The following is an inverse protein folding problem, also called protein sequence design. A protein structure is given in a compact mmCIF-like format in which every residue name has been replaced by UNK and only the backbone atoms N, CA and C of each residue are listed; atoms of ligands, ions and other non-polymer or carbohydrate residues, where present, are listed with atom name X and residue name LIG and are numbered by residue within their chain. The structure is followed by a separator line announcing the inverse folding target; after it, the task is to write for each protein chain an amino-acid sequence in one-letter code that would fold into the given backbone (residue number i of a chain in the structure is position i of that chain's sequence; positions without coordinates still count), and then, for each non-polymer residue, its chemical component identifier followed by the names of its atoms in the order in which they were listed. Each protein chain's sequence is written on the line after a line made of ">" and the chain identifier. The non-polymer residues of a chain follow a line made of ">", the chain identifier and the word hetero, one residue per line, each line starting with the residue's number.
data_IF_468802636158
#
_entry.id   IF_468802636158
#
_cell.length_a   1.000
_cell.length_b   1.000
_cell.length_c   1.000
_cell.angle_alpha   90.00
_cell.angle_beta   90.00
_cell.angle_gamma   90.00
#
_symmetry.space_group_name_H-M   'P 1'
#
loop_
_entity.id
_entity.type
_entity.pdbx_description
1 polymer ?
#
# COMPACT_ATOMS: atom_id res chain seq x y z
N UNK A 1 -21.73 -3.02 -5.77
CA UNK A 1 -22.86 -4.41 -5.32
C UNK A 1 -22.22 -5.02 -4.00
N UNK A 2 -22.85 -5.57 -3.23
CA UNK A 2 -22.20 -6.58 -2.43
C UNK A 2 -21.78 -7.91 -3.30
N UNK A 3 -20.91 -7.94 -2.94
CA UNK A 3 -19.96 -9.94 -3.53
C UNK A 3 -20.95 -10.70 -2.68
N UNK A 4 -21.69 -11.45 -3.75
CA UNK A 4 -22.24 -13.10 -3.11
C UNK A 4 -21.07 -13.86 -2.07
N UNK A 5 -19.66 -14.00 -2.39
CA UNK A 5 -18.93 -14.40 -1.71
C UNK A 5 -18.61 -13.62 -0.46
N UNK A 6 -18.85 -12.43 0.23
CA UNK A 6 -18.86 -11.63 1.05
C UNK A 6 -20.48 -11.84 1.94
N UNK A 7 -21.34 -12.58 1.69
CA UNK A 7 -22.60 -13.00 2.48
C UNK A 7 -21.97 -13.54 3.40
N UNK A 8 -22.54 -13.36 4.90
CA UNK A 8 -22.28 -14.06 6.67
C UNK A 8 -20.79 -13.82 6.77
N UNK A 9 -19.53 -12.61 6.28
CA UNK A 9 -18.73 -12.57 6.57
C UNK A 9 -18.95 -11.02 7.04
N UNK A 10 -18.14 -10.26 8.73
CA UNK A 10 -17.92 -9.45 8.42
C UNK A 10 -17.91 -7.94 7.77
N UNK A 11 -17.32 -8.53 6.31
CA UNK A 11 -17.29 -7.24 5.11
C UNK A 11 -18.62 -7.34 4.29
N UNK A 12 -19.95 -8.09 5.24
CA UNK A 12 -20.79 -8.46 3.95
C UNK A 12 -21.29 -7.00 3.52
N UNK A 13 -21.26 -5.91 4.00
CA UNK A 13 -21.92 -4.36 3.88
C UNK A 13 -20.86 -3.70 3.16
N UNK A 14 -19.21 -4.01 2.79
CA UNK A 14 -18.80 -3.05 2.36
C UNK A 14 -18.82 -3.53 0.51
N UNK A 15 -18.91 -2.52 -0.70
CA UNK A 15 -19.38 -2.61 -1.82
C UNK A 15 -17.91 -2.84 -2.73
N UNK A 16 -17.75 -3.83 -3.73
CA UNK A 16 -16.60 -4.08 -4.43
C UNK A 16 -17.65 -4.47 -5.74
N UNK A 17 -16.37 -3.88 -6.53
CA UNK A 17 -16.30 -3.85 -8.14
C UNK A 17 -15.94 -5.44 -8.37
N UNK A 18 -17.21 -5.94 -9.61
CA UNK A 18 -17.49 -7.29 -9.64
C UNK A 18 -16.12 -7.86 -10.36
N UNK A 19 -15.45 -6.75 -11.30
CA UNK A 19 -14.38 -7.34 -12.16
C UNK A 19 -12.69 -7.34 -11.16
N UNK A 20 -12.82 -7.02 -9.79
CA UNK A 20 -11.84 -7.28 -8.71
C UNK A 20 -11.87 -8.79 -8.67
N UNK A 21 -10.17 -9.28 -9.41
CA UNK A 21 -9.79 -10.71 -9.18
C UNK A 21 -9.24 -10.68 -7.38
N UNK A 22 -10.61 -11.69 -6.56
CA UNK A 22 -10.09 -12.02 -5.49
C UNK A 22 -9.21 -12.73 -5.05
N UNK A 23 -7.77 -12.49 -4.40
CA UNK A 23 -7.07 -13.35 -4.04
C UNK A 23 -7.08 -14.47 -2.92
N UNK A 24 -8.38 -14.35 -2.00
CA UNK A 24 -8.50 -15.37 -0.84
C UNK A 24 -10.00 -15.97 -1.78
N UNK A 25 -9.81 -17.40 -0.72
CA UNK A 25 -11.23 -18.19 -0.71
C UNK A 25 -12.41 -17.06 -0.56
N UNK A 26 -12.61 -16.63 1.42
CA UNK A 26 -13.46 -16.28 1.41
C UNK A 26 -13.29 -14.58 2.71
N UNK A 27 -12.40 -15.19 3.44
CA UNK A 27 -11.85 -13.51 4.01
C UNK A 27 -10.61 -13.69 4.97
N UNK A 28 -10.04 -12.82 4.88
CA UNK A 28 -9.66 -11.47 4.49
C UNK A 28 -10.17 -11.32 3.54
N UNK A 29 -10.56 -10.47 2.65
CA UNK A 29 -10.83 -9.56 1.27
C UNK A 29 -9.13 -9.13 0.75
N UNK A 30 -9.16 -9.91 -0.19
CA UNK A 30 -7.58 -9.39 -0.58
C UNK A 30 -7.84 -9.66 -2.15
N UNK A 31 -8.03 -8.45 -3.13
CA UNK A 31 -8.04 -8.11 -4.37
C UNK A 31 -7.01 -7.82 -5.23
N UNK A 32 -6.87 -7.57 -6.56
CA UNK A 32 -6.16 -7.25 -7.11
C UNK A 32 -7.13 -6.81 -8.62
N UNK A 33 -7.27 -5.21 -9.36
CA UNK A 33 -7.61 -5.34 -10.74
C UNK A 33 -7.18 -6.13 -11.69
N UNK A 34 -8.25 -6.57 -12.92
CA UNK A 34 -7.62 -6.89 -14.00
C UNK A 34 -6.35 -6.10 -14.53
N UNK A 35 -5.27 -6.62 -14.53
CA UNK A 35 -3.81 -6.01 -15.19
C UNK A 35 -4.04 -4.70 -16.31
N UNK A 36 -5.04 -4.85 -17.37
CA UNK A 36 -5.53 -4.04 -18.13
C UNK A 36 -5.33 -2.48 -17.41
N UNK A 37 -5.58 -2.24 -16.13
CA UNK A 37 -6.25 -1.32 -15.27
C UNK A 37 -4.93 -0.22 -14.64
N UNK A 38 -4.15 -0.92 -14.78
CA UNK A 38 -2.96 -0.67 -14.48
C UNK A 38 -1.91 0.02 -15.55
N UNK A 39 -3.21 0.16 -16.74
CA UNK A 39 -2.40 0.86 -17.99
C UNK A 39 -2.81 2.64 -17.89
N UNK A 40 -3.86 2.96 -16.75
CA UNK A 40 -4.01 4.22 -16.20
C UNK A 40 -3.83 5.16 -15.54
N UNK A 41 -3.29 5.75 -15.54
CA UNK A 41 -2.52 6.82 -14.42
C UNK A 41 -2.70 6.85 -12.93
N UNK A 42 -3.89 7.60 -13.03
CA UNK A 42 -4.96 7.40 -11.88
C UNK A 42 -5.99 6.14 -11.96
N UNK A 43 -6.10 5.68 -11.03
CA UNK A 43 -6.58 4.05 -11.09
C UNK A 43 -8.10 4.55 -10.68
N UNK A 44 -8.74 4.12 -10.98
CA UNK A 44 -10.50 4.16 -10.25
C UNK A 44 -10.77 3.46 -9.01
N UNK A 45 -11.00 4.69 -7.87
CA UNK A 45 -11.03 3.51 -6.40
C UNK A 45 -11.50 2.53 -6.80
N UNK A 46 -13.04 2.19 -7.09
CA UNK A 46 -13.34 0.89 -7.56
C UNK A 46 -12.43 0.10 -7.64
N UNK A 47 -11.77 -0.02 -8.37
CA UNK A 47 -10.29 -0.95 -9.67
C UNK A 47 -8.97 -0.67 -8.05
N UNK A 48 -8.91 -0.27 -7.88
CA UNK A 48 -8.17 0.01 -6.36
C UNK A 48 -7.67 -1.01 -5.54
N UNK A 49 -6.41 -1.32 -6.11
CA UNK A 49 -6.25 -3.16 -5.01
C UNK A 49 -6.38 -2.98 -3.33
N UNK A 50 -6.73 -4.02 -3.18
CA UNK A 50 -7.38 -4.23 -1.91
C UNK A 50 -6.68 -4.92 -1.22
N UNK A 51 -6.04 -4.75 0.38
CA UNK A 51 -5.31 -5.65 1.26
C UNK A 51 -6.06 -5.63 2.49
N UNK A 52 -6.84 -6.71 3.10
CA UNK A 52 -7.04 -6.36 4.49
C UNK A 52 -6.06 -7.56 5.25
N UNK A 53 -5.49 -7.40 6.48
CA UNK A 53 -5.37 -8.52 7.20
C UNK A 53 -6.54 -9.55 7.97
N UNK A 54 -7.88 -8.66 8.54
CA UNK A 54 -8.94 -8.80 9.16
C UNK A 54 -10.22 -8.45 8.25
N UNK A 55 -11.00 -7.86 9.21
CA UNK A 55 -12.45 -7.31 8.95
C UNK A 55 -12.08 -5.96 8.71
N UNK A 56 -13.39 -5.34 7.88
CA UNK A 56 -12.88 -3.95 7.89
C UNK A 56 -13.79 -3.24 9.02
N UNK A 57 -13.42 -2.84 9.61
CA UNK A 57 -13.82 -1.97 10.91
C UNK A 57 -15.26 -0.65 9.83
N UNK A 58 -16.04 -0.61 11.01
CA UNK A 58 -17.52 0.35 10.45
C UNK A 58 -17.40 1.62 11.42
N UNK A 59 -16.29 2.54 10.51
CA UNK A 59 -16.40 4.03 11.31
C UNK A 59 -17.21 4.65 10.88
N UNK A 60 -17.55 6.17 11.40
CA UNK A 60 -18.41 7.10 10.81
C UNK A 60 -17.64 8.13 11.56
N UNK A 61 -17.51 9.08 10.26
CA UNK A 61 -16.78 10.45 10.00
C UNK A 61 -17.01 10.93 11.80
N UNK A 62 -18.08 11.69 12.18
CA UNK A 62 -18.67 11.80 13.45
C UNK A 62 -18.05 11.49 14.70
N UNK A 63 -17.90 10.56 14.90
CA UNK A 63 -17.26 9.79 15.99
C UNK A 63 -15.76 8.75 15.87
N UNK A 64 -15.40 9.08 14.72
CA UNK A 64 -13.92 8.62 14.64
C UNK A 64 -12.54 9.55 15.02
N UNK A 65 -11.94 9.08 15.93
CA UNK A 65 -10.64 10.16 16.40
C UNK A 65 -9.58 9.45 16.29
N UNK A 66 -7.98 9.74 16.13
CA UNK A 66 -6.70 9.22 16.53
C UNK A 66 -6.34 10.26 17.32
N UNK A 67 -5.33 9.68 17.68
CA UNK A 67 -4.33 10.16 18.78
C UNK A 67 -2.81 10.46 18.20
N UNK A 68 -1.76 11.37 18.58
CA UNK A 68 -0.79 11.74 18.16
C UNK A 68 0.02 11.80 19.70
N UNK A 69 0.84 10.83 20.35
CA UNK A 69 1.34 10.37 21.47
C UNK A 69 3.09 10.75 21.22
N UNK A 70 3.15 10.00 22.62
CA UNK A 70 4.81 9.88 22.89
C UNK A 70 5.78 11.26 23.37
N UNK A 71 7.50 10.85 22.26
CA UNK A 71 7.93 12.35 22.42
C UNK A 71 7.40 13.38 21.85
N UNK A 72 6.56 13.39 23.12
CA UNK A 72 5.45 15.07 21.89
C UNK A 72 5.23 15.85 23.21
N UNK A 73 5.23 17.51 22.83
CA UNK A 73 4.72 18.55 24.09
C UNK A 73 3.69 18.31 24.45
N UNK A 74 3.24 18.30 23.43
CA UNK A 74 1.36 18.72 23.87
C UNK A 74 0.61 17.40 23.05
N UNK A 75 0.43 15.99 23.70
CA UNK A 75 -0.28 15.22 22.87
C UNK A 75 -1.43 15.62 22.65
N UNK A 76 -2.56 14.82 22.05
CA UNK A 76 -3.50 15.62 21.36
C UNK A 76 -4.57 14.59 20.65
N UNK A 77 -6.03 14.35 20.68
CA UNK A 77 -6.52 13.51 19.99
C UNK A 77 -7.22 14.51 19.04
N UNK A 78 -7.55 14.23 17.51
CA UNK A 78 -8.18 14.82 16.36
C UNK A 78 -9.27 13.95 15.96
N UNK A 79 -10.54 14.73 16.32
CA UNK A 79 -11.75 14.19 15.32
C UNK A 79 -11.66 14.81 14.19
N UNK A 80 -12.20 14.20 12.85
CA UNK A 80 -12.15 14.08 11.87
C UNK A 80 -12.42 15.90 11.06
N UNK A 81 -13.71 16.31 12.08
CA UNK A 81 -13.93 17.62 11.41
C UNK A 81 -12.57 18.81 12.17
N UNK A 82 -12.21 18.44 12.67
CA UNK A 82 -11.07 19.36 13.46
C UNK A 82 -9.75 19.03 13.07
N UNK A 83 -9.68 17.99 12.32
CA UNK A 83 -8.15 17.78 11.18
C UNK A 83 -8.83 18.33 10.44
N UNK A 84 -9.83 18.69 9.47
CA UNK A 84 -10.34 19.17 8.27
C UNK A 84 -10.48 20.59 8.36
N UNK A 85 -11.20 21.35 9.52
CA UNK A 85 -10.91 22.43 9.52
C UNK A 85 -9.75 23.48 9.93
N UNK A 86 -9.26 22.76 10.91
CA UNK A 86 -7.89 23.05 11.40
C UNK A 86 -6.56 23.51 11.01
N UNK A 87 -6.56 22.36 9.83
CA UNK A 87 -5.34 21.83 8.95
C UNK A 87 -5.67 22.40 7.47
N UNK A 88 -6.80 23.05 7.18
CA UNK A 88 -7.34 23.65 5.78
C UNK A 88 -5.93 23.90 4.40
N UNK A 89 -5.19 24.79 5.12
CA UNK A 89 -4.61 25.45 4.52
C UNK A 89 -3.10 24.74 4.25
N UNK A 90 -3.01 23.76 5.21
CA UNK A 90 -1.92 22.58 5.12
C UNK A 90 -2.30 21.28 4.12
N UNK A 91 -3.72 21.12 3.98
CA UNK A 91 -4.33 20.67 3.34
C UNK A 91 -3.53 20.41 1.88
N UNK A 92 -3.17 19.37 1.22
CA UNK A 92 -2.39 19.33 -0.28
C UNK A 92 -2.69 17.72 -0.74
N UNK A 93 -3.20 17.82 -1.89
CA UNK A 93 -3.51 17.25 -3.00
C UNK A 93 -2.22 16.41 -3.71
N UNK A 94 -2.23 14.88 -4.36
CA UNK A 94 -1.22 14.46 -5.29
C UNK A 94 -1.23 13.14 -5.27
N UNK A 95 -0.79 12.65 -6.69
CA UNK A 95 -0.80 11.14 -7.22
C UNK A 95 0.00 10.19 -6.39
N UNK A 96 -0.58 9.23 -5.82
CA UNK A 96 0.38 8.34 -5.12
C UNK A 96 0.77 6.51 -5.28
N UNK A 97 1.73 6.29 -6.13
CA UNK A 97 1.55 4.68 -6.34
C UNK A 97 1.78 4.36 -5.28
N UNK A 98 0.61 3.32 -4.87
CA UNK A 98 0.46 2.09 -3.56
C UNK A 98 0.51 0.60 -4.48
N UNK A 99 1.84 0.06 -3.51
CA UNK A 99 2.17 -1.18 -4.11
C UNK A 99 2.50 -2.19 -3.18
N UNK A 100 1.44 -3.26 -2.90
CA UNK A 100 1.84 -4.36 -1.75
C UNK A 100 3.20 -4.81 -1.99
N UNK A 101 3.67 -5.41 -1.12
CA UNK A 101 4.77 -5.85 -0.97
C UNK A 101 4.97 -7.31 -1.56
N UNK A 102 3.76 -7.76 -1.58
CA UNK A 102 3.27 -9.08 -2.17
C UNK A 102 3.34 -8.66 -3.73
N UNK A 103 3.15 -8.10 -4.14
CA UNK A 103 2.92 -7.93 -5.86
C UNK A 103 4.06 -8.67 -6.65
N UNK A 104 3.47 -9.48 -7.61
CA UNK A 104 3.90 -10.35 -8.59
C UNK A 104 4.60 -11.69 -7.49
N UNK A 105 4.49 -12.10 -6.56
CA UNK A 105 4.37 -13.31 -5.33
C UNK A 105 4.01 -14.74 -6.25
N UNK A 106 2.93 -14.60 -7.38
CA UNK A 106 2.38 -15.32 -7.64
C UNK A 106 3.85 -16.26 -8.79
N UNK A 107 4.27 -15.40 -9.73
CA UNK A 107 5.66 -15.61 -9.97
C UNK A 107 6.54 -16.57 -9.20
N UNK A 108 6.77 -16.25 -8.11
CA UNK A 108 7.27 -16.53 -7.51
C UNK A 108 6.48 -18.02 -6.98
N UNK A 109 5.33 -18.11 -6.60
CA UNK A 109 5.04 -19.29 -6.62
C UNK A 109 5.04 -20.54 -7.04
N UNK A 110 5.23 -20.43 -8.52
CA UNK A 110 5.61 -20.93 -9.88
C UNK A 110 6.77 -21.90 -9.91
N UNK A 111 7.72 -21.27 -8.54
CA UNK A 111 8.86 -21.47 -8.52
C UNK A 111 8.69 -22.59 -7.35
N UNK A 112 8.69 -22.15 -6.62
CA UNK A 112 8.43 -23.08 -5.02
C UNK A 112 7.37 -21.93 -4.40
N UNK A 113 6.11 -22.69 -3.83
CA UNK A 113 5.09 -22.60 -3.38
C UNK A 113 5.40 -22.36 -1.94
N UNK A 114 4.82 -20.82 -1.63
CA UNK A 114 5.26 -19.59 -0.52
C UNK A 114 3.64 -19.64 0.58
N UNK A 115 4.15 -19.08 2.00
CA UNK A 115 2.79 -18.50 2.46
C UNK A 115 2.39 -17.30 2.08
N UNK A 116 1.38 -16.67 1.64
CA UNK A 116 0.48 -15.36 1.47
C UNK A 116 -0.17 -15.61 -0.23
N UNK A 117 -0.61 -14.42 0.01
CA UNK A 117 -1.52 -14.76 -1.26
C UNK A 117 -1.18 -14.56 -2.64
N UNK A 118 -1.29 -14.99 -4.10
CA UNK A 118 -0.85 -15.17 -5.02
C UNK A 118 -0.99 -14.17 -5.93
N UNK A 119 -0.98 -12.88 -5.46
CA UNK A 119 -0.53 -11.63 -6.00
C UNK A 119 -0.21 -11.75 -7.34
N UNK A 120 -0.81 -11.58 -9.43
CA UNK A 120 -0.45 -11.13 -9.71
C UNK A 120 0.66 -9.88 -10.11
N UNK A 121 0.70 -9.15 -11.26
CA UNK A 121 1.38 -8.17 -11.55
C UNK A 121 0.47 -6.94 -11.35
N UNK A 122 -0.80 -6.68 -10.66
CA UNK A 122 -1.76 -5.71 -10.43
C UNK A 122 -2.11 -5.86 -9.04
N UNK A 123 -0.71 -5.64 -8.15
CA UNK A 123 -0.73 -5.63 -6.53
C UNK A 123 -0.62 -4.11 -6.26
N UNK A 124 -0.86 -3.46 -7.40
CA UNK A 124 -0.36 -1.91 -6.98
C UNK A 124 -1.78 -0.83 -8.03
N UNK A 125 -1.56 -0.14 -7.32
CA UNK A 125 -2.63 1.12 -7.71
C UNK A 125 -2.48 2.96 -7.63
N UNK A 126 -2.33 3.75 -8.53
CA UNK A 126 -2.20 4.73 -7.95
C UNK A 126 -3.06 5.90 -8.10
N UNK A 127 -3.56 6.43 -6.77
CA UNK A 127 -4.33 7.40 -6.78
C UNK A 127 -4.02 8.94 -5.87
N UNK A 128 -4.82 10.00 -6.38
CA UNK A 128 -4.52 11.20 -5.48
C UNK A 128 -5.29 11.41 -4.35
N UNK A 129 -4.16 11.45 -3.74
CA UNK A 129 -4.45 11.33 -1.99
C UNK A 129 -4.35 13.08 -1.26
N UNK A 130 -5.56 13.20 -0.81
CA UNK A 130 -5.89 14.68 -0.01
C UNK A 130 -5.25 14.35 1.55
N UNK A 131 -4.85 15.18 1.82
CA UNK A 131 -4.84 15.40 3.02
C UNK A 131 -3.81 16.15 3.69
N UNK A 132 -3.37 15.97 5.09
CA UNK A 132 -2.44 16.60 5.70
C UNK A 132 -1.10 16.47 6.24
N UNK A 133 0.05 16.88 5.65
CA UNK A 133 1.45 16.29 5.83
C UNK A 133 2.06 15.84 7.64
N UNK A 134 2.02 15.02 7.33
CA UNK A 134 2.76 14.25 8.87
C UNK A 134 3.01 15.23 9.95
N UNK A 135 4.36 15.89 9.03
CA UNK A 135 5.35 16.79 9.74
C UNK A 135 4.64 17.63 10.22
N UNK A 136 3.48 18.41 10.18
CA UNK A 136 2.61 19.60 10.33
C UNK A 136 2.05 19.10 11.75
N UNK A 137 1.74 18.06 11.59
CA UNK A 137 0.94 17.56 12.73
C UNK A 137 1.18 16.90 13.35
N UNK A 138 2.78 16.34 13.88
CA UNK A 138 3.63 16.44 14.32
C UNK A 138 4.66 17.30 15.00
N UNK A 139 4.70 18.23 14.49
CA UNK A 139 5.10 19.88 14.83
C UNK A 139 4.20 20.64 15.78
N UNK A 140 2.93 20.34 15.28
CA UNK A 140 1.60 20.84 16.22
C UNK A 140 1.82 20.45 17.76
N UNK A 141 1.66 19.48 17.61
CA UNK A 141 1.81 18.56 18.48
C UNK A 141 3.23 18.90 19.93
N UNK A 142 4.12 19.38 19.15
CA UNK A 142 5.75 19.71 19.66
C UNK A 142 6.33 18.59 19.11
N UNK A 143 6.84 17.75 18.94
CA UNK A 143 7.83 16.53 18.45
C UNK A 143 9.01 17.22 18.81
N UNK A 144 9.60 15.92 19.97
CA UNK A 144 10.84 16.50 20.32
C UNK A 144 11.50 15.86 19.30
N UNK A 145 12.30 16.62 18.45
CA UNK A 145 13.17 16.30 17.32
C UNK A 145 14.35 15.75 17.67
N UNK A 146 15.07 15.94 18.42
CA UNK A 146 15.78 15.31 19.63
C UNK A 146 16.17 13.83 19.91
N UNK A 147 15.00 13.76 20.12
CA UNK A 147 14.96 12.08 20.73
C UNK A 147 14.48 11.27 19.63
N UNK A 148 12.94 11.54 19.12
CA UNK A 148 12.15 11.18 18.08
C UNK A 148 13.05 10.26 16.93
N UNK A 149 13.16 9.44 17.21
CA UNK A 149 14.07 8.28 16.16
C UNK A 149 13.20 7.50 15.20
N UNK A 150 11.93 7.26 15.76
CA UNK A 150 11.05 6.34 15.00
C UNK A 150 9.36 7.06 14.79
N UNK A 151 8.40 6.71 14.09
CA UNK A 151 6.98 7.22 14.08
C UNK A 151 6.62 6.19 14.15
N UNK A 152 5.60 5.42 14.44
CA UNK A 152 4.61 4.16 14.78
C UNK A 152 2.99 4.54 14.60
N UNK A 153 2.31 4.13 13.61
CA UNK A 153 1.40 4.31 13.17
C UNK A 153 0.58 2.43 13.75
N UNK A 154 -0.70 3.19 14.00
CA UNK A 154 -1.89 1.76 14.71
C UNK A 154 -3.20 2.11 14.14
N UNK A 155 -3.78 1.06 13.66
CA UNK A 155 -4.89 1.19 12.95
C UNK A 155 -6.17 0.80 14.25
N UNK A 156 -7.47 1.18 14.33
CA UNK A 156 -8.18 0.46 15.29
C UNK A 156 -8.47 -0.73 14.80
N UNK A 157 -8.11 -1.53 13.80
CA UNK A 157 -8.40 -2.90 13.29
C UNK A 157 -8.26 -4.25 14.29
N UNK A 158 -9.32 -5.05 14.42
CA UNK A 158 -8.65 -6.26 15.79
C UNK A 158 -8.35 -7.56 14.94
N UNK A 159 -7.48 -7.73 14.94
CA UNK A 159 -6.80 -9.03 14.53
C UNK A 159 -6.35 -10.15 15.55
N UNK A 160 -6.17 -11.23 14.88
CA UNK A 160 -5.56 -12.22 16.66
C UNK A 160 -4.35 -12.04 16.75
N UNK A 161 -3.74 -11.03 16.70
CA UNK A 161 -2.11 -11.08 17.91
C UNK A 161 -1.99 -9.43 18.28
N UNK A 162 -2.16 -8.72 17.56
CA UNK A 162 -2.08 -7.48 17.70
C UNK A 162 -3.08 -6.55 16.55
N UNK A 163 -3.55 -5.21 17.10
CA UNK A 163 -4.20 -4.55 15.76
C UNK A 163 -3.17 -4.21 15.13
N UNK A 164 -3.38 -3.71 13.88
CA UNK A 164 -2.45 -3.46 12.74
C UNK A 164 -1.40 -2.58 13.05
N UNK A 165 -0.59 -2.46 13.40
CA UNK A 165 0.54 -1.41 13.34
C UNK A 165 2.07 -1.62 12.85
N UNK A 166 2.65 -0.51 12.51
CA UNK A 166 3.87 -0.49 12.11
C UNK A 166 4.70 0.83 12.48
N UNK A 167 5.54 1.20 11.72
CA UNK A 167 6.13 2.61 12.13
C UNK A 167 7.50 2.84 10.80
N UNK A 168 7.94 4.40 10.43
CA UNK A 168 8.66 4.33 9.79
C UNK A 168 9.55 5.54 10.93
N UNK A 169 10.83 5.59 9.89
CA UNK A 169 11.89 6.97 10.58
C UNK A 169 11.35 7.86 10.72
N UNK A 170 11.97 8.55 12.08
CA UNK A 170 11.49 10.26 12.23
C UNK A 170 11.72 11.00 11.09
N UNK A 171 13.44 10.21 10.45
CA UNK A 171 13.86 11.47 9.74
C UNK A 171 12.61 11.32 8.28
N UNK A 172 11.98 10.42 8.35
CA UNK A 172 10.82 10.06 7.03
C UNK A 172 9.73 11.22 7.40
N UNK A 173 9.08 11.11 8.43
CA UNK A 173 7.95 11.61 9.31
C UNK A 173 8.25 13.02 9.18
N UNK A 174 9.09 13.57 10.05
CA UNK A 174 9.67 14.34 9.99
C UNK A 174 9.98 15.56 8.22
N UNK A 175 10.55 14.95 7.17
CA UNK A 175 10.89 15.64 6.05
C UNK A 175 9.92 16.47 4.91
N UNK A 176 9.59 17.46 5.17
CA UNK A 176 9.06 17.59 4.33
C UNK A 176 8.96 17.35 2.51
N UNK A 177 10.43 16.99 2.55
CA UNK A 177 10.03 16.16 0.84
C UNK A 177 9.79 14.61 0.95
N UNK A 178 9.75 13.79 1.89
CA UNK A 178 9.29 12.84 1.68
C UNK A 178 7.53 12.28 1.85
N UNK A 179 6.52 13.54 1.79
CA UNK A 179 5.49 14.13 1.64
C UNK A 179 4.50 12.67 1.94
N UNK A 180 4.76 12.39 3.55
CA UNK A 180 3.87 11.30 4.47
C UNK A 180 2.92 12.68 4.59
N UNK A 181 1.12 11.64 4.06
CA UNK A 181 0.60 12.13 4.76
C UNK A 181 -0.62 11.66 5.76
N UNK A 182 -1.54 12.33 6.34
CA UNK A 182 -2.72 11.44 7.21
C UNK A 182 -3.90 12.02 6.32
N UNK A 183 -4.82 11.12 5.58
CA UNK A 183 -5.33 11.52 4.56
C UNK A 183 -7.00 10.96 4.58
N UNK A 184 -7.92 11.82 3.92
CA UNK A 184 -9.14 11.36 4.10
C UNK A 184 -10.37 11.67 3.16
N UNK A 185 -9.41 11.84 1.88
CA UNK A 185 -9.73 11.32 0.87
C UNK A 185 -9.00 11.11 -0.50
N UNK A 186 -9.40 10.25 -1.43
CA UNK A 186 -8.92 9.86 -2.84
C UNK A 186 -9.46 10.37 -4.12
N UNK A 187 -8.48 10.70 -5.18
CA UNK A 187 -9.33 10.45 -6.41
C UNK A 187 -10.56 11.83 -5.81
N UNK A 188 -10.82 12.65 -4.72
CA UNK A 188 -11.43 13.02 -4.79
C UNK A 188 -13.02 12.75 -3.61
N UNK A 189 -13.01 12.31 -3.77
CA UNK A 189 -14.13 11.49 -2.51
C UNK A 189 -13.48 11.06 -1.09
N UNK A 190 -14.48 10.83 -0.38
CA UNK A 190 -14.19 10.36 0.92
C UNK A 190 -13.54 9.45 0.38
N UNK A 191 -12.18 8.48 1.79
CA UNK A 191 -12.28 7.52 1.28
C UNK A 191 -13.24 6.33 1.56
N UNK A 192 -13.09 5.00 0.69
CA UNK A 192 -13.92 4.14 0.92
C UNK A 192 -13.63 3.14 2.26
N UNK A 193 -14.39 2.16 2.98
CA UNK A 193 -14.20 1.19 3.95
C UNK A 193 -12.62 0.89 3.80
N UNK A 194 -12.73 -0.02 2.45
CA UNK A 194 -11.62 -0.73 2.08
C UNK A 194 -10.17 -0.20 2.09
N UNK A 195 -10.08 1.14 1.67
CA UNK A 195 -9.21 2.15 2.13
C UNK A 195 -8.79 2.90 2.50
N UNK A 196 -10.14 2.38 4.16
CA UNK A 196 -9.31 3.08 5.14
C UNK A 196 -10.00 4.48 6.40
N UNK A 197 -11.44 4.41 5.32
CA UNK A 197 -12.79 5.47 5.80
C UNK A 197 -11.99 5.09 7.40
N UNK A 198 -12.43 6.41 8.31
CA UNK A 198 -12.20 8.02 7.41
C UNK A 198 -11.11 8.50 6.73
N UNK A 199 -9.84 8.05 7.62
CA UNK A 199 -8.38 8.06 7.35
C UNK A 199 -7.98 6.97 7.36
N UNK A 200 -6.52 7.62 7.01
CA UNK A 200 -5.15 6.78 6.52
C UNK A 200 -3.87 7.42 6.34
N UNK A 201 -3.03 6.44 7.01
CA UNK A 201 -1.56 7.44 6.23
C UNK A 201 -1.19 6.57 4.97
N UNK A 202 -1.14 7.41 4.18
CA UNK A 202 -0.21 7.57 2.79
C UNK A 202 1.31 7.76 3.10
N UNK A 203 2.63 6.93 2.45
CA UNK A 203 4.07 7.26 2.44
C UNK A 203 4.65 6.99 1.20
N UNK A 204 4.48 8.25 0.29
CA UNK A 204 5.62 7.92 -1.02
C UNK A 204 6.65 7.24 -1.27
N UNK A 205 6.59 6.15 -2.18
CA UNK A 205 7.92 5.55 -2.13
C UNK A 205 8.17 4.40 -1.48
N UNK A 206 7.26 3.85 -0.07
CA UNK A 206 6.83 2.82 0.66
C UNK A 206 6.14 1.77 0.03
N UNK A 207 6.27 1.01 0.99
CA UNK A 207 5.26 -0.56 0.43
C UNK A 207 4.31 -0.14 1.41
N UNK A 208 3.31 -0.67 0.69
CA UNK A 208 2.16 -0.24 1.26
C UNK A 208 1.54 -0.85 2.81
N UNK A 209 2.09 -1.69 3.09
CA UNK A 209 2.15 -2.52 4.25
C UNK A 209 2.64 -1.14 5.52
N UNK A 210 3.25 -0.35 5.02
CA UNK A 210 3.52 1.02 6.04
C UNK A 210 2.37 1.86 6.15
N UNK A 211 1.48 2.00 5.15
CA UNK A 211 0.61 2.73 4.82
C UNK A 211 -1.04 2.45 5.85
N UNK A 212 -0.92 2.20 7.15
CA UNK A 212 -1.72 1.84 7.82
C UNK A 212 -3.35 2.94 7.55
N UNK A 213 -4.34 1.93 7.25
CA UNK A 213 -5.99 1.85 7.42
C UNK A 213 -6.15 2.59 8.70
N UNK A 214 -7.37 3.01 8.73
CA UNK A 214 -8.44 3.26 9.47
C UNK A 214 -7.23 3.72 11.09
N UNK A 215 -6.46 4.57 10.86
CA UNK A 215 -5.59 5.04 11.95
C UNK A 215 -6.64 5.28 12.97
N UNK A 216 -5.49 4.76 14.27
CA UNK A 216 -6.23 5.17 15.45
C UNK A 216 -5.50 5.75 16.48
N UNK A 217 -3.77 5.62 15.99
CA UNK A 217 -3.02 6.08 16.88
C UNK A 217 -1.55 6.30 16.15
N UNK A 218 -1.01 7.75 16.31
CA UNK A 218 0.14 7.71 16.02
C UNK A 218 1.23 8.19 16.99
N UNK A 219 2.38 7.55 17.12
CA UNK A 219 3.38 7.70 18.68
C UNK A 219 4.85 7.46 18.02
N UNK A 220 5.10 8.98 18.67
CA UNK A 220 6.55 9.14 18.74
C UNK A 220 7.15 8.44 19.55
N UNK A 221 8.31 7.51 19.06
CA UNK A 221 9.09 6.88 19.83
C UNK A 221 10.79 6.61 19.72
N UNK A 222 11.77 6.69 20.21
CA UNK A 222 13.23 6.63 20.18
C UNK A 222 13.82 5.36 19.68
N UNK A 223 12.65 3.96 19.53
CA UNK A 223 12.71 3.05 19.30
C UNK A 223 12.36 2.33 17.78
N UNK A 224 12.27 1.37 17.20
CA UNK A 224 11.39 0.88 16.29
C UNK A 224 10.08 -0.42 17.02
N UNK A 225 9.21 0.02 16.32
CA UNK A 225 7.60 -0.36 16.56
C UNK A 225 7.72 -2.23 16.73
N UNK A 226 7.32 -2.99 18.19
CA UNK A 226 7.36 -4.05 18.74
C UNK A 226 6.30 -4.61 17.88
N UNK A 227 5.33 -4.22 17.11
CA UNK A 227 4.10 -4.59 16.83
C UNK A 227 4.68 -6.07 16.09
N UNK A 228 3.31 -6.69 16.22
CA UNK A 228 3.36 -8.23 15.75
C UNK A 228 3.67 -8.12 13.73
N UNK A 229 3.05 -7.30 13.61
CA UNK A 229 2.39 -7.16 11.86
C UNK A 229 3.75 -6.97 11.40
N UNK A 230 4.55 -5.86 12.19
CA UNK A 230 6.28 -5.22 12.20
C UNK A 230 7.13 -5.88 11.82
N UNK A 231 6.86 -6.74 12.88
CA UNK A 231 8.18 -7.81 13.20
C UNK A 231 7.99 -8.80 11.94
N UNK A 232 6.77 -9.70 12.25
CA UNK A 232 6.71 -10.75 11.52
C UNK A 232 6.00 -10.80 10.26
N UNK A 233 6.13 -10.01 9.12
CA UNK A 233 5.51 -9.57 8.26
C UNK A 233 6.32 -8.49 7.34
N UNK A 234 6.34 -8.54 6.03
CA UNK A 234 6.61 -7.30 5.18
C UNK A 234 8.25 -7.62 5.32
N UNK A 235 9.23 -8.63 5.12
CA UNK A 235 10.49 -8.53 5.18
C UNK A 235 11.02 -9.30 4.26
N UNK A 236 12.03 -9.32 3.56
CA UNK A 236 12.84 -9.78 2.59
C UNK A 236 13.93 -10.37 3.15
N UNK A 237 14.23 -11.88 3.61
CA UNK A 237 14.65 -12.79 4.29
C UNK A 237 15.78 -12.99 3.16
N UNK A 238 16.82 -13.68 3.89
CA UNK A 238 17.84 -14.41 2.69
C UNK A 238 17.53 -15.66 2.45
N UNK A 239 17.57 -15.60 0.61
CA UNK A 239 17.30 -16.90 -0.07
C UNK A 239 17.05 -18.21 0.33
N UNK A 240 18.52 -18.58 1.20
CA UNK A 240 18.87 -20.15 1.90
C UNK A 240 18.18 -19.99 3.20
N UNK A 241 17.02 -19.19 3.87
CA UNK A 241 16.37 -19.76 5.00
C UNK A 241 14.84 -20.01 4.52
N UNK A 242 14.49 -21.03 5.55
CA UNK A 242 13.02 -21.48 5.63
C UNK A 242 12.32 -20.61 6.24
N UNK A 243 10.98 -20.93 6.58
CA UNK A 243 10.41 -20.17 7.83
C UNK A 243 10.60 -20.53 8.83
N UNK A 244 10.88 -22.27 9.23
CA UNK A 244 11.16 -22.65 10.64
C UNK A 244 12.49 -21.89 11.02
N UNK A 245 13.58 -21.69 10.40
CA UNK A 245 14.85 -21.41 10.35
C UNK A 245 14.89 -20.19 10.47
N UNK A 246 13.93 -19.20 9.50
CA UNK A 246 13.98 -17.73 10.14
C UNK A 246 13.42 -17.50 11.67
N UNK A 247 12.58 -18.55 12.09
CA UNK A 247 11.55 -18.62 13.24
C UNK A 247 12.58 -18.86 14.48
N UNK A 248 13.29 -19.56 14.05
CA UNK A 248 14.08 -20.49 15.39
C UNK A 248 15.40 -19.99 15.33
N UNK A 249 16.30 -18.82 14.33
CA UNK A 249 17.10 -18.23 14.82
C UNK A 249 16.94 -16.64 14.86
N UNK A 250 15.64 -15.98 14.67
CA UNK A 250 15.29 -14.72 15.37
C UNK A 250 15.15 -13.81 14.10
N UNK A 251 15.20 -14.32 12.68
CA UNK A 251 15.26 -13.27 11.58
C UNK A 251 14.59 -12.57 11.62
N UNK A 252 13.53 -12.50 12.00
CA UNK A 252 12.35 -11.50 11.94
C UNK A 252 12.27 -10.53 13.06
N UNK A 253 13.28 -10.71 14.15
CA UNK A 253 13.47 -9.50 14.66
C UNK A 253 14.66 -8.36 14.09
N UNK A 254 15.18 -8.42 12.70
CA UNK A 254 16.24 -8.26 12.11
C UNK A 254 15.67 -7.13 11.50
N UNK A 255 16.14 -5.83 11.85
CA UNK A 255 15.84 -4.41 11.24
C UNK A 255 15.77 -4.38 9.89
N UNK A 256 17.03 -4.67 9.39
CA UNK A 256 17.63 -4.00 8.39
C UNK A 256 16.43 -5.31 7.01
N UNK A 257 16.18 -6.32 7.33
CA UNK A 257 15.08 -6.92 6.83
C UNK A 257 13.50 -6.59 6.42
N UNK A 258 13.03 -5.53 7.28
CA UNK A 258 12.18 -5.26 7.20
C UNK A 258 12.05 -4.35 5.76
N UNK A 259 10.66 -4.59 5.08
CA UNK A 259 10.94 -3.56 3.46
C UNK A 259 10.07 -2.30 4.00
N UNK A 260 10.82 -1.07 3.49
CA UNK A 260 10.66 0.19 4.22
C UNK A 260 10.36 1.04 2.10
N UNK A 261 10.98 1.12 1.68
CA UNK A 261 10.90 1.56 0.23
C UNK A 261 11.02 0.49 -0.42
N UNK A 262 10.25 0.54 -1.64
CA UNK A 262 10.04 -0.52 -3.12
C UNK A 262 10.80 -0.34 -3.81
N UNK A 263 11.60 -1.39 -4.19
CA UNK A 263 12.61 -1.38 -5.09
C UNK A 263 12.28 -1.22 -6.78
N UNK A 264 12.92 -0.84 -7.55
CA UNK A 264 12.27 -1.08 -8.84
C UNK A 264 11.60 -2.07 -9.46
N UNK A 265 11.04 -2.32 -10.08
CA UNK A 265 9.66 -2.99 -10.80
C UNK A 265 9.77 -2.71 -12.65
N UNK A 266 8.67 -3.30 -12.60
CA UNK A 266 7.99 -3.34 -14.22
C UNK A 266 7.37 -4.29 -14.56
N UNK A 267 6.37 -4.00 -15.40
CA UNK A 267 5.39 -5.59 -15.68
C UNK A 267 5.19 -4.68 -17.49
N UNK A 268 5.11 -6.19 -18.12
CA UNK A 268 4.18 -5.79 -19.63
C UNK A 268 2.64 -6.12 -18.95
N UNK A 269 1.51 -5.45 -19.73
CA UNK A 269 0.44 -5.47 -19.25
C UNK A 269 -0.48 -5.86 -21.29
N UNK A 270 0.54 -5.66 -22.34
CA UNK A 270 -0.07 -5.57 -23.09
C UNK A 270 1.11 -6.04 -24.20
N UNK A 271 1.42 -7.24 -24.95
CA UNK A 271 0.47 -8.68 -25.37
C UNK A 271 -0.24 -9.00 -23.45
N UNK A 272 -1.01 -9.21 -23.21
CA UNK A 272 -1.46 -9.80 -21.36
C UNK A 272 -1.18 -11.47 -22.01
N UNK A 273 -0.59 -12.16 -21.00
CA UNK A 273 -0.81 -13.76 -21.13
C UNK A 273 -2.21 -13.89 -21.66
N UNK A 274 -1.10 -15.37 -22.82
CA UNK A 274 -2.42 -15.90 -23.92
C UNK A 274 -2.87 -14.84 -24.91
N UNK A 275 -2.76 -13.85 -24.88
CA UNK A 275 -3.05 -12.64 -25.98
C UNK A 275 -2.29 -13.27 -27.29
N UNK A 276 -3.99 -13.42 -28.69
CA UNK A 276 -3.94 -13.69 -29.62
C UNK A 276 -2.91 -12.47 -30.61
N UNK A 277 -2.28 -12.27 -31.12
CA UNK A 277 -1.54 -11.18 -32.16
C UNK A 277 -2.22 -11.67 -33.55
N UNK A 278 -2.71 -10.95 -34.38
CA UNK A 278 -2.68 -11.36 -35.66
C UNK A 278 -1.14 -11.34 -36.50
N UNK A 279 -1.28 -11.85 -37.13
CA UNK A 279 -0.21 -11.52 -38.29
C UNK A 279 -0.49 -11.16 -39.23
N UNK A 280 0.26 -10.05 -40.45
CA UNK A 280 -0.18 -9.59 -41.27
C UNK A 280 -0.88 -10.37 -42.39
N UNK A 281 -1.57 -9.88 -42.97
CA UNK A 281 -2.30 -10.76 -43.62
C UNK A 281 -1.57 -10.36 -45.40
N UNK A 282 -0.54 -9.79 -45.33
CA UNK A 282 -0.02 -9.76 -46.44
C UNK A 282 1.48 -9.39 -46.26
N UNK A 283 1.94 -10.32 -46.68
CA UNK A 283 3.49 -10.50 -46.50
C UNK A 283 4.16 -9.68 -47.86
N UNK A 284 3.84 -8.88 -48.33
CA UNK A 284 4.52 -7.72 -48.61
C UNK A 284 4.73 -6.85 -47.93
N UNK A 285 6.55 -6.61 -48.25
CA UNK A 285 7.19 -6.04 -47.11
C UNK A 285 6.77 -4.56 -46.81
N UNK A 286 6.26 -3.75 -47.26
CA UNK A 286 5.80 -2.33 -47.27
C UNK A 286 4.60 -2.12 -46.60
N UNK A 287 3.80 -3.15 -45.73
CA UNK A 287 2.83 -2.70 -44.65
C UNK A 287 3.36 -3.14 -43.47
N UNK A 288 4.17 -2.82 -43.05
CA UNK A 288 4.88 -2.79 -41.46
C UNK A 288 3.49 -2.95 -40.85
N UNK A 289 2.85 -3.77 -40.06
CA UNK A 289 1.84 -3.96 -38.78
C UNK A 289 2.82 -3.27 -38.15
N UNK A 290 2.40 -2.48 -36.61
CA UNK A 290 3.37 -2.48 -36.01
C UNK A 290 2.36 -2.76 -34.38
N UNK A 291 2.48 -3.51 -33.33
CA UNK A 291 2.30 -3.92 -31.98
C UNK A 291 2.61 -2.64 -31.06
N UNK A 292 2.09 -2.04 -30.12
CA UNK A 292 2.06 -1.23 -28.92
C UNK A 292 2.04 -2.38 -28.27
N UNK A 293 3.61 -2.27 -27.28
CA UNK A 293 4.48 -2.79 -26.22
C UNK A 293 3.70 -1.95 -25.28
N UNK A 294 2.79 -2.44 -23.95
CA UNK A 294 2.53 -1.56 -23.07
C UNK A 294 2.76 -2.23 -21.41
N UNK A 295 3.42 -1.35 -20.79
CA UNK A 295 3.56 -1.75 -19.30
C UNK A 295 3.71 -0.43 -18.44
N UNK A 296 4.05 -0.78 -16.80
CA UNK A 296 4.41 0.11 -16.03
C UNK A 296 5.70 0.07 -15.27
N UNK A 297 6.25 0.75 -15.11
CA UNK A 297 7.12 0.84 -14.19
C UNK A 297 7.60 1.73 -13.07
N UNK A 298 7.78 1.35 -12.05
CA UNK A 298 7.96 2.04 -10.49
C UNK A 298 9.51 1.76 -9.70
N UNK A 299 9.78 2.72 -8.97
CA UNK A 299 10.57 2.83 -7.87
C UNK A 299 9.88 2.98 -6.67
N UNK A 300 10.83 2.90 -5.78
CA UNK A 300 10.62 3.29 -4.33
C UNK A 300 11.45 4.65 -4.06
N UNK A 301 11.34 5.10 -2.54
CA UNK A 301 12.24 6.52 -2.09
C UNK A 301 11.99 7.55 -3.09
N UNK A 302 11.21 7.47 -3.67
CA UNK A 302 11.48 8.97 -4.77
C UNK A 302 12.49 8.95 -5.69
N UNK A 303 12.91 7.74 -6.42
CA UNK A 303 13.60 7.52 -7.06
C UNK A 303 12.97 7.33 -8.70
N UNK A 304 13.23 8.65 -9.78
CA UNK A 304 12.91 8.38 -11.11
C UNK A 304 13.35 7.33 -11.61
N UNK A 305 12.34 6.35 -12.59
CA UNK A 305 12.75 5.71 -14.13
C UNK A 305 13.13 6.49 -14.89
N UNK A 306 13.91 6.33 -14.67
CA UNK A 306 15.32 6.80 -16.00
C UNK A 306 15.20 6.37 -17.56
N UNK A 307 14.63 4.68 -17.71
CA UNK A 307 14.73 3.76 -18.56
C UNK A 307 14.15 2.61 -18.32
N UNK A 308 13.32 2.25 -19.19
CA UNK A 308 12.45 1.04 -19.05
C UNK A 308 13.28 0.04 -20.87
N UNK A 309 13.64 -1.01 -20.37
CA UNK A 309 14.33 -1.91 -21.47
C UNK A 309 13.08 -2.61 -21.93
N UNK A 310 12.83 -2.85 -23.34
CA UNK A 310 12.45 -4.35 -23.53
C UNK A 310 12.74 -4.94 -24.87
N UNK A 311 12.76 -6.29 -24.10
CA UNK A 311 13.61 -7.08 -25.47
C UNK A 311 12.69 -8.37 -26.16
N UNK A 312 12.19 -8.37 -27.08
CA UNK A 312 11.72 -9.37 -27.88
C UNK A 312 12.31 -10.89 -27.91
N UNK A 313 13.86 -10.96 -27.68
CA UNK A 313 14.19 -12.24 -27.37
C UNK A 313 14.50 -12.69 -26.16
N UNK A 314 15.78 -13.51 -25.79
CA UNK A 314 15.83 -13.98 -24.64
C UNK A 314 16.91 -13.16 -23.30
N UNK A 315 16.76 -11.62 -24.03
CA UNK A 315 17.43 -10.73 -23.40
C UNK A 315 19.02 -10.53 -23.82
N UNK A 316 18.81 -11.37 -24.81
CA UNK A 316 20.33 -10.30 -25.87
C UNK A 316 20.61 -9.02 -26.61
#
# INVERSE_FOLDING_TARGET
>A
MIDPRDVGTPDEWVPRHPEMIRLTGRHPFNSEPPLKYTSTFITPMALHYVRNHGPVPRLEWDTHTFSIDGLVKDPRTFGMDELVTTFEKETVTFPVLLVCAGNRRKEQNMIKKTIGFSWGAAGCSTAEWTGVPLHVLLTACGVDREKAQWVWFEGIDDLPHDKYGTCIRASTALDPACDVLVAWKANGELLAPDHGFPVRLIIPGHIGGRMVKWLARIHVSDHESTNHHHIMDNRVLPSHLTAETATAEGWWAKSPYAIMELNINAAIIAPNHDDLLPLSKDTTVNDIETYTIKGYAYSGGGRRVIRVETTAGRGN
#
